data_IF_357677448453
#
_entry.id   IF_357677448453
#
_cell.length_a   1.000
_cell.length_b   1.000
_cell.length_c   1.000
_cell.angle_alpha   90.00
_cell.angle_beta   90.00
_cell.angle_gamma   90.00
#
_symmetry.space_group_name_H-M   'P 1'
#
loop_
_entity.id
_entity.type
_entity.pdbx_description
1 polymer ?
#
# COMPACT_ATOMS: atom_id res chain seq x y z
N UNK A 1 17.61 -7.95 -29.80
CA UNK A 1 16.62 -6.86 -29.07
C UNK A 1 17.07 -5.81 -27.58
N UNK A 2 17.37 -4.89 -27.74
CA UNK A 2 17.92 -3.87 -26.41
C UNK A 2 16.07 -3.84 -25.86
N UNK A 3 16.16 -4.45 -24.55
CA UNK A 3 14.56 -4.36 -23.43
C UNK A 3 14.84 -2.68 -23.43
N UNK A 4 13.82 -2.54 -23.70
CA UNK A 4 13.41 -0.60 -23.46
C UNK A 4 13.33 -0.70 -22.02
N UNK A 5 14.27 0.60 -21.50
CA UNK A 5 14.49 1.22 -20.02
C UNK A 5 13.74 0.94 -19.45
N UNK A 6 12.76 1.10 -18.56
CA UNK A 6 12.06 1.43 -17.27
C UNK A 6 12.49 2.34 -16.38
N UNK A 7 12.25 3.81 -16.56
CA UNK A 7 12.75 4.50 -16.00
C UNK A 7 11.41 4.79 -14.95
N UNK A 8 11.87 5.59 -13.36
CA UNK A 8 11.33 5.66 -12.87
C UNK A 8 11.60 7.30 -11.71
N UNK A 9 11.13 7.97 -12.04
CA UNK A 9 11.52 9.50 -11.01
C UNK A 9 10.67 9.79 -10.28
N UNK A 10 10.85 10.47 -9.05
CA UNK A 10 9.66 10.78 -8.43
C UNK A 10 9.42 12.67 -9.09
N UNK A 11 8.36 12.91 -9.02
CA UNK A 11 7.52 13.80 -9.54
C UNK A 11 7.04 15.27 -8.21
N UNK A 12 6.80 16.44 -8.88
CA UNK A 12 7.29 17.65 -8.15
C UNK A 12 5.98 18.79 -8.32
N UNK A 13 5.92 18.73 -9.80
CA UNK A 13 5.10 19.38 -10.70
C UNK A 13 3.45 19.22 -10.86
N UNK A 14 2.77 19.73 -10.15
CA UNK A 14 0.97 19.07 -10.75
C UNK A 14 0.56 19.93 -11.97
N UNK A 15 1.34 20.22 -12.49
CA UNK A 15 1.29 21.26 -14.35
C UNK A 15 1.65 19.83 -15.11
N UNK A 16 2.85 18.67 -14.40
CA UNK A 16 2.93 17.61 -15.44
C UNK A 16 2.16 17.08 -15.69
N UNK A 17 1.75 16.86 -16.99
CA UNK A 17 0.26 15.95 -17.55
C UNK A 17 0.85 14.28 -17.09
N UNK A 18 2.09 13.98 -16.90
CA UNK A 18 2.65 12.79 -16.44
C UNK A 18 1.64 12.34 -15.03
N UNK A 19 1.80 13.56 -14.43
CA UNK A 19 1.06 13.67 -12.53
C UNK A 19 -0.40 13.62 -13.18
N UNK A 20 -1.26 14.06 -14.01
CA UNK A 20 -2.12 13.94 -14.45
C UNK A 20 -2.82 12.52 -14.80
N UNK A 21 -1.69 11.99 -15.53
CA UNK A 21 -1.96 10.54 -16.41
C UNK A 21 -1.93 9.53 -14.81
N UNK A 22 -1.23 9.79 -13.84
CA UNK A 22 -1.02 9.38 -12.79
C UNK A 22 -2.65 9.26 -11.83
N UNK A 23 -2.78 9.98 -12.06
CA UNK A 23 -4.73 10.41 -11.09
C UNK A 23 -5.49 9.40 -12.19
N UNK A 24 -5.50 9.14 -13.44
CA UNK A 24 -6.44 8.49 -14.48
C UNK A 24 -5.87 7.20 -13.67
N UNK A 25 -4.87 7.07 -13.64
CA UNK A 25 -3.73 5.31 -13.72
C UNK A 25 -4.90 4.86 -12.14
N UNK A 26 -4.70 5.60 -11.43
CA UNK A 26 -4.56 5.57 -9.75
C UNK A 26 -6.15 5.22 -9.74
N UNK A 27 -6.98 5.99 -10.44
CA UNK A 27 -8.57 5.92 -10.40
C UNK A 27 -8.98 4.18 -11.45
N UNK A 28 -7.96 4.03 -12.16
CA UNK A 28 -8.27 2.90 -13.15
C UNK A 28 -7.69 1.40 -12.31
N UNK A 29 -6.91 1.31 -11.46
CA UNK A 29 -5.81 0.61 -10.62
C UNK A 29 -6.29 0.27 -9.32
N UNK A 30 -7.41 1.01 -8.67
CA UNK A 30 -7.69 0.74 -7.33
C UNK A 30 -9.37 0.91 -6.71
N UNK A 31 -9.77 0.34 -6.25
CA UNK A 31 -10.79 -0.24 -6.02
C UNK A 31 -11.72 1.34 -5.44
N UNK A 32 -12.83 1.94 -5.61
CA UNK A 32 -13.53 2.95 -4.72
C UNK A 32 -13.18 3.63 -3.48
N UNK A 33 -13.23 2.10 -3.14
CA UNK A 33 -14.03 2.07 -1.22
C UNK A 33 -12.05 2.40 -0.93
N UNK A 34 -11.14 1.83 -1.31
CA UNK A 34 -9.64 2.25 -0.52
C UNK A 34 -8.90 3.56 -1.03
N UNK A 35 -10.16 4.66 -2.40
CA UNK A 35 -9.02 5.69 -2.79
C UNK A 35 -9.66 7.05 -1.45
N UNK A 36 -8.61 7.75 -1.44
CA UNK A 36 -8.97 9.19 -1.11
C UNK A 36 -9.16 9.58 -2.41
N UNK A 37 -9.27 11.11 -2.27
CA UNK A 37 -9.53 12.19 -3.50
C UNK A 37 -7.96 12.23 -3.85
N UNK A 38 -7.93 12.25 -5.48
CA UNK A 38 -6.72 12.49 -6.08
C UNK A 38 -5.72 13.54 -5.63
N UNK A 39 -6.97 14.96 -6.01
CA UNK A 39 -6.27 16.01 -5.13
C UNK A 39 -5.66 15.91 -3.65
N UNK A 40 -5.97 15.54 -3.04
CA UNK A 40 -5.54 14.92 -1.66
C UNK A 40 -3.81 14.93 -2.08
N UNK A 41 -3.97 13.86 -2.66
CA UNK A 41 -2.17 13.26 -3.42
C UNK A 41 -1.37 14.31 -4.04
N UNK A 42 -1.99 15.05 -4.95
CA UNK A 42 -1.24 16.33 -5.58
C UNK A 42 -0.74 17.41 -4.70
N UNK A 43 -2.13 17.98 -3.74
CA UNK A 43 -1.55 19.16 -2.63
C UNK A 43 -0.27 18.60 -1.79
N UNK A 44 -0.29 17.28 -1.51
CA UNK A 44 0.97 16.38 -1.10
C UNK A 44 2.15 17.17 -1.24
N UNK A 45 2.05 16.32 -2.28
CA UNK A 45 3.60 16.25 -3.05
C UNK A 45 3.82 17.62 -3.55
N UNK A 46 3.17 18.47 -4.13
CA UNK A 46 3.67 19.80 -4.38
C UNK A 46 3.78 20.70 -2.76
N UNK A 47 3.58 20.65 -1.85
CA UNK A 47 3.87 21.17 -0.28
C UNK A 47 5.22 21.26 -0.19
N UNK A 48 5.24 19.70 -0.48
CA UNK A 48 6.87 18.99 0.10
C UNK A 48 8.02 20.12 -1.19
N UNK A 49 7.95 20.11 -2.32
CA UNK A 49 8.77 21.30 -2.89
C UNK A 49 9.35 22.79 -2.22
N UNK A 50 8.23 22.74 -1.37
CA UNK A 50 8.78 24.05 -0.33
C UNK A 50 8.73 23.94 1.16
N UNK A 51 9.61 22.88 1.30
CA UNK A 51 9.88 22.51 3.03
C UNK A 51 10.79 23.06 3.43
N UNK A 52 10.70 23.47 4.28
CA UNK A 52 11.73 24.79 5.58
C UNK A 52 12.42 23.25 5.90
N UNK A 53 13.85 23.41 7.10
CA UNK A 53 14.63 22.81 7.50
C UNK A 53 14.12 22.34 8.95
N UNK A 54 12.40 22.87 9.30
CA UNK A 54 12.19 22.05 10.40
C UNK A 54 11.16 21.29 10.90
N UNK A 55 10.74 20.63 9.60
CA UNK A 55 9.96 19.57 9.98
C UNK A 55 10.18 17.86 10.34
N UNK A 56 10.60 18.01 11.36
CA UNK A 56 11.45 16.85 11.84
C UNK A 56 10.61 15.59 12.47
N UNK A 57 9.20 15.88 12.28
CA UNK A 57 8.25 15.04 12.68
C UNK A 57 6.91 14.87 11.64
N UNK A 58 6.97 15.62 11.17
CA UNK A 58 6.02 15.62 10.01
C UNK A 58 6.25 14.50 8.34
N UNK A 59 5.44 14.01 8.34
CA UNK A 59 5.38 12.69 6.99
C UNK A 59 6.32 13.27 6.09
N UNK A 60 6.90 12.52 5.47
CA UNK A 60 7.67 13.16 4.20
C UNK A 60 7.06 12.13 2.68
N UNK A 61 5.90 12.76 1.91
CA UNK A 61 5.06 12.23 1.20
C UNK A 61 5.68 12.17 0.08
N UNK A 62 5.45 10.95 -0.98
CA UNK A 62 6.35 10.88 -2.34
C UNK A 62 5.34 10.44 -3.51
N UNK A 63 5.16 10.97 -4.26
CA UNK A 63 5.03 10.34 -5.49
C UNK A 63 5.75 10.04 -6.55
N UNK A 64 5.63 8.64 -6.84
CA UNK A 64 7.25 7.89 -8.01
C UNK A 64 5.89 7.74 -9.01
N UNK A 65 6.73 7.98 -10.26
CA UNK A 65 5.84 7.85 -11.62
C UNK A 65 7.42 6.58 -12.55
N UNK A 66 6.75 5.98 -13.29
CA UNK A 66 7.73 4.94 -13.89
C UNK A 66 6.70 4.88 -15.72
N UNK A 67 7.81 5.34 -16.43
CA UNK A 67 7.49 5.13 -18.10
C UNK A 67 8.49 4.55 -19.02
N UNK A 68 8.05 3.71 -19.87
CA UNK A 68 9.54 3.41 -20.87
C UNK A 68 10.33 4.63 -21.24
N UNK A 69 11.47 4.81 -21.35
CA UNK A 69 12.32 6.13 -21.65
C UNK A 69 12.12 6.64 -22.80
N UNK A 70 11.81 6.01 -23.86
CA UNK A 70 10.96 6.58 -25.01
C UNK A 70 9.73 7.27 -24.98
N UNK A 71 9.12 6.56 -23.57
CA UNK A 71 7.25 7.59 -23.38
C UNK A 71 7.50 8.70 -21.59
N UNK A 72 8.44 9.35 -21.81
CA UNK A 72 8.63 9.94 -21.02
C UNK A 72 8.52 11.10 -20.80
N UNK A 73 7.23 11.39 -22.15
CA UNK A 73 6.96 12.82 -22.28
C UNK A 73 5.21 12.43 -23.35
N UNK A 74 4.74 11.38 -22.90
CA UNK A 74 3.48 10.59 -23.18
C UNK A 74 2.68 10.54 -22.39
N UNK A 75 1.55 10.94 -22.07
CA UNK A 75 1.15 10.65 -20.55
C UNK A 75 0.19 9.42 -20.98
N UNK A 76 -0.24 9.19 -21.71
CA UNK A 76 -1.09 8.00 -22.57
C UNK A 76 -0.37 6.96 -22.00
N UNK A 77 0.86 6.77 -22.25
CA UNK A 77 2.15 6.16 -21.87
C UNK A 77 2.61 5.67 -20.74
N UNK A 78 2.08 6.51 -19.69
CA UNK A 78 2.49 6.52 -17.94
C UNK A 78 2.28 4.94 -17.70
N UNK A 79 3.60 4.32 -17.75
CA UNK A 79 3.48 2.43 -17.06
C UNK A 79 3.20 2.33 -15.91
N UNK A 80 3.19 3.02 -14.69
CA UNK A 80 2.85 3.06 -13.08
C UNK A 80 3.13 4.05 -12.73
N UNK A 81 2.41 4.29 -11.10
CA UNK A 81 3.24 5.03 -9.98
C UNK A 81 2.90 4.59 -9.01
N UNK A 82 3.51 4.69 -7.86
CA UNK A 82 4.28 4.55 -6.52
C UNK A 82 3.52 5.74 -5.49
N UNK A 83 3.16 6.02 -4.95
CA UNK A 83 2.51 6.59 -3.87
C UNK A 83 2.65 6.27 -2.19
N UNK A 84 3.38 7.00 -1.46
CA UNK A 84 3.56 7.01 -0.10
C UNK A 84 4.35 7.70 0.54
N UNK A 85 4.60 7.10 2.00
CA UNK A 85 5.45 8.18 3.35
C UNK A 85 6.45 7.39 4.21
N UNK A 86 7.57 8.32 4.31
CA UNK A 86 8.37 8.39 5.63
C UNK A 86 7.67 8.96 6.71
N UNK A 87 7.58 7.96 7.33
CA UNK A 87 6.87 8.47 9.23
C UNK A 87 7.67 8.44 10.14
N UNK A 88 8.19 9.77 10.37
CA UNK A 88 9.46 9.45 11.50
C UNK A 88 9.37 8.95 12.40
N UNK A 89 9.80 8.10 12.94
CA UNK A 89 10.13 7.05 14.48
C UNK A 89 8.98 5.98 14.24
N UNK A 90 8.86 5.71 12.71
CA UNK A 90 8.24 4.61 12.88
C UNK A 90 8.35 3.28 11.59
N UNK A 91 8.02 3.83 10.14
CA UNK A 91 7.92 3.21 9.01
C UNK A 91 8.03 4.15 7.78
N UNK A 92 8.46 3.55 6.82
CA UNK A 92 8.26 3.64 5.03
C UNK A 92 7.06 2.99 4.90
N UNK A 93 5.65 3.86 4.98
CA UNK A 93 4.22 3.08 4.39
C UNK A 93 3.95 3.77 2.89
N UNK A 94 4.12 2.93 1.88
CA UNK A 94 3.39 2.76 0.71
C UNK A 94 1.48 2.54 0.50
N UNK A 95 1.36 3.46 0.25
CA UNK A 95 -0.18 3.75 0.30
C UNK A 95 -1.08 3.28 -0.70
N UNK A 96 -0.08 3.59 -1.88
CA UNK A 96 -0.51 3.02 -3.36
C UNK A 96 0.13 2.78 -4.15
N UNK A 97 -0.05 1.68 -4.97
CA UNK A 97 0.67 1.54 -6.24
C UNK A 97 0.13 0.71 -7.28
N UNK A 98 -0.32 1.12 -8.49
CA UNK A 98 -0.27 1.39 -9.56
C UNK A 98 -0.05 0.66 -10.99
N UNK A 99 0.21 -0.41 -11.51
CA UNK A 99 0.81 -0.66 -13.30
C UNK A 99 -0.51 -0.36 -13.82
N UNK A 100 0.07 0.27 -15.24
CA UNK A 100 -0.85 -0.09 -16.38
C UNK A 100 -0.85 -1.56 -16.93
N UNK A 101 -2.01 -2.13 -17.44
CA UNK A 101 -2.27 -3.00 -17.65
C UNK A 101 -1.36 -3.53 -18.88
N UNK A 102 -1.55 -2.55 -20.01
CA UNK A 102 -0.05 -3.04 -20.94
C UNK A 102 1.30 -3.18 -20.43
N UNK A 103 1.68 -2.17 -19.62
CA UNK A 103 2.87 -2.46 -18.87
C UNK A 103 3.17 -3.70 -17.72
N UNK A 104 1.93 -4.53 -17.72
CA UNK A 104 2.41 -5.91 -16.91
C UNK A 104 3.44 -6.70 -17.12
N UNK A 105 3.71 -7.36 -16.43
CA UNK A 105 4.93 -7.96 -16.31
C UNK A 105 6.66 -7.50 -17.04
N UNK A 106 6.16 -6.28 -17.25
CA UNK A 106 7.40 -5.11 -17.75
C UNK A 106 8.29 -4.94 -16.41
N UNK A 107 8.25 -5.82 -15.07
CA UNK A 107 8.79 -5.37 -13.98
C UNK A 107 8.79 -4.11 -13.33
N UNK A 108 7.71 -3.25 -13.78
CA UNK A 108 7.17 -1.93 -13.24
C UNK A 108 7.11 -1.88 -12.09
N UNK A 109 6.49 -2.45 -11.54
CA UNK A 109 6.33 -2.90 -9.96
C UNK A 109 7.30 -2.92 -9.24
N UNK A 110 7.72 -3.81 -9.52
CA UNK A 110 9.36 -4.15 -9.15
C UNK A 110 10.25 -2.71 -8.76
N UNK A 111 10.73 -2.12 -10.18
CA UNK A 111 11.39 -0.82 -9.53
C UNK A 111 10.32 0.45 -8.98
N UNK A 112 9.24 0.30 -8.96
CA UNK A 112 8.37 1.24 -8.18
C UNK A 112 8.62 1.25 -6.72
N UNK A 113 8.75 0.05 -6.28
CA UNK A 113 8.49 -0.23 -4.74
C UNK A 113 10.02 -0.36 -4.29
N UNK A 114 11.35 -0.73 -5.17
CA UNK A 114 12.44 -0.79 -5.23
C UNK A 114 12.72 0.90 -4.94
N UNK A 115 12.15 1.75 -5.98
CA UNK A 115 12.88 3.16 -5.54
C UNK A 115 12.53 3.66 -4.54
N UNK A 116 10.49 3.49 -4.10
CA UNK A 116 10.30 3.62 -3.13
C UNK A 116 11.04 3.38 -1.56
N UNK A 117 11.67 2.43 -1.33
CA UNK A 117 12.71 1.80 -0.73
C UNK A 117 13.61 2.42 0.29
N UNK A 118 14.36 2.74 -1.66
CA UNK A 118 15.43 3.69 -2.10
C UNK A 118 15.56 4.76 -0.78
N UNK A 119 14.21 5.58 -1.59
CA UNK A 119 13.90 7.21 -1.02
C UNK A 119 13.71 6.77 0.58
N UNK A 120 12.99 5.85 1.04
CA UNK A 120 12.52 5.63 2.63
C UNK A 120 13.66 5.73 3.27
N UNK A 121 14.78 4.99 3.32
CA UNK A 121 16.13 5.29 3.46
C UNK A 121 16.81 6.18 3.70
N UNK A 122 16.85 7.01 2.43
CA UNK A 122 17.52 8.47 2.87
C UNK A 122 16.47 9.34 3.56
N UNK A 123 15.36 9.22 3.28
CA UNK A 123 14.01 9.96 4.60
C UNK A 123 14.70 9.89 6.12
N UNK A 124 14.61 8.44 6.31
CA UNK A 124 15.24 8.26 7.55
C UNK A 124 16.82 8.37 7.92
N UNK A 125 17.78 8.24 6.98
CA UNK A 125 18.67 8.76 6.81
C UNK A 125 19.50 9.86 7.37
N UNK A 126 18.15 11.37 6.77
CA UNK A 126 18.39 12.52 6.61
C UNK A 126 17.97 13.03 8.27
N UNK A 127 17.14 12.85 8.84
CA UNK A 127 16.63 12.08 10.34
C UNK A 127 17.76 11.92 11.46
N UNK A 128 18.51 10.87 10.91
CA UNK A 128 19.43 9.95 11.46
C UNK A 128 18.41 8.94 12.69
N UNK A 129 17.50 8.90 11.80
CA UNK A 129 16.29 7.62 12.48
C UNK A 129 17.25 6.11 11.76
N UNK A 130 16.72 5.07 12.48
CA UNK A 130 16.81 4.03 11.68
C UNK A 130 15.07 3.65 10.84
N UNK A 131 15.48 2.95 10.08
CA UNK A 131 14.53 2.46 9.02
C UNK A 131 14.46 0.83 9.68
N UNK A 132 13.37 0.71 10.03
CA UNK A 132 12.82 -0.56 10.45
C UNK A 132 12.56 -1.83 9.27
N UNK A 133 11.63 -1.16 8.69
CA UNK A 133 10.85 -1.72 7.49
C UNK A 133 10.15 -0.87 6.73
N UNK A 134 9.16 -1.69 5.80
CA UNK A 134 8.44 -0.54 5.32
C UNK A 134 7.07 -1.34 4.23
N UNK A 135 6.04 -1.25 5.31
CA UNK A 135 4.75 -1.52 5.51
C UNK A 135 3.80 -0.98 4.23
N UNK A 136 2.92 -2.13 3.87
CA UNK A 136 2.00 -1.41 3.25
C UNK A 136 0.43 -2.46 3.25
N UNK A 137 -0.66 -2.03 2.85
CA UNK A 137 -1.93 -2.74 2.89
C UNK A 137 -2.08 -3.20 1.28
N UNK A 138 -2.72 -4.41 0.79
CA UNK A 138 -3.41 -4.72 -0.07
C UNK A 138 -4.56 -5.44 -0.28
N UNK A 139 -5.99 -5.17 -0.45
CA UNK A 139 -6.68 -6.12 -0.64
C UNK A 139 -6.70 -7.30 -1.30
N UNK A 140 -7.38 -8.36 -0.70
CA UNK A 140 -7.15 -9.43 -1.03
C UNK A 140 -8.72 -9.49 -1.89
N UNK A 141 -9.13 -10.53 -3.09
CA UNK A 141 -10.28 -10.74 -3.27
C UNK A 141 -11.12 -11.88 -2.77
N UNK A 142 -12.30 -11.39 -2.83
CA UNK A 142 -13.32 -12.41 -2.04
C UNK A 142 -13.21 -13.69 -2.33
N UNK A 143 -13.50 -14.29 -1.48
CA UNK A 143 -13.67 -16.39 -1.41
C UNK A 143 -13.95 -16.95 -2.74
N UNK A 144 -14.74 -15.99 -3.12
CA UNK A 144 -16.13 -16.29 -4.38
C UNK A 144 -15.72 -15.73 -5.48
N UNK A 145 -15.09 -14.91 -5.41
CA UNK A 145 -14.51 -13.88 -6.80
C UNK A 145 -14.15 -15.03 -7.76
N UNK A 146 -14.06 -14.24 -8.87
CA UNK A 146 -14.14 -15.29 -10.32
C UNK A 146 -12.35 -15.36 -10.55
N UNK A 147 -12.04 -16.19 -11.63
CA UNK A 147 -10.28 -16.43 -11.74
C UNK A 147 -9.73 -15.49 -11.86
N UNK A 148 -9.96 -14.19 -12.53
CA UNK A 148 -9.22 -13.39 -13.35
C UNK A 148 -9.11 -12.45 -11.96
N UNK A 149 -9.73 -12.49 -10.79
CA UNK A 149 -9.07 -11.86 -9.41
C UNK A 149 -8.90 -12.27 -8.57
N UNK A 150 -8.45 -13.68 -9.11
CA UNK A 150 -7.56 -14.40 -7.95
C UNK A 150 -5.85 -14.58 -9.01
N UNK A 151 -6.13 -14.48 -9.90
CA UNK A 151 -4.59 -14.31 -10.72
C UNK A 151 -3.99 -13.16 -10.80
N UNK A 152 -5.20 -11.74 -10.63
CA UNK A 152 -3.81 -10.60 -10.30
C UNK A 152 -3.67 -10.58 -9.03
N UNK A 153 -4.14 -10.88 -7.81
CA UNK A 153 -4.00 -10.95 -6.86
C UNK A 153 -3.38 -11.90 -6.93
N UNK A 154 -2.85 -13.19 -7.41
CA UNK A 154 -1.20 -13.88 -7.18
C UNK A 154 -0.27 -13.27 -7.81
N UNK A 155 -0.29 -12.55 -9.02
CA UNK A 155 0.43 -11.77 -9.61
C UNK A 155 0.87 -10.42 -8.59
N UNK A 156 0.37 -10.60 -7.80
CA UNK A 156 0.27 -9.13 -7.01
C UNK A 156 1.14 -9.59 -5.86
N UNK A 157 0.96 -10.96 -5.31
CA UNK A 157 1.93 -11.14 -4.20
C UNK A 157 2.84 -11.63 -4.61
N UNK A 158 3.07 -12.43 -5.76
CA UNK A 158 4.55 -12.93 -6.60
C UNK A 158 5.58 -11.30 -6.33
N UNK A 159 5.20 -10.15 -6.73
CA UNK A 159 5.35 -9.12 -7.06
C UNK A 159 6.14 -8.87 -5.21
N UNK A 160 5.10 -8.47 -4.25
CA UNK A 160 5.79 -8.99 -2.97
C UNK A 160 6.74 -9.78 -2.74
N UNK A 161 6.37 -11.01 -2.75
CA UNK A 161 7.52 -11.66 -2.65
C UNK A 161 8.82 -11.39 -3.23
N UNK A 162 8.53 -11.12 -4.63
CA UNK A 162 9.99 -10.56 -5.13
C UNK A 162 11.13 -9.74 -5.02
N UNK A 163 10.38 -8.59 -3.99
CA UNK A 163 10.82 -7.51 -3.30
C UNK A 163 11.06 -7.70 -1.92
N UNK A 164 11.01 -9.02 -1.48
CA UNK A 164 11.13 -9.33 0.22
C UNK A 164 10.68 -8.99 1.07
N UNK A 165 8.72 -8.69 0.72
CA UNK A 165 7.64 -9.09 1.49
C UNK A 165 7.37 -10.34 2.29
N UNK A 166 7.18 -9.94 3.71
CA UNK A 166 6.27 -10.96 4.11
C UNK A 166 5.34 -10.37 4.63
N UNK A 167 4.19 -11.46 4.55
CA UNK A 167 2.80 -11.66 5.06
C UNK A 167 2.24 -11.37 6.04
N UNK A 168 1.65 -10.78 6.91
CA UNK A 168 1.00 -10.69 8.29
C UNK A 168 -0.17 -11.30 8.50
N UNK A 169 0.05 -12.37 8.34
CA UNK A 169 -0.94 -13.58 9.00
C UNK A 169 -1.38 -13.61 9.81
N UNK A 170 -3.10 -13.70 10.12
CA UNK A 170 -3.52 -14.16 11.51
C UNK A 170 -4.47 -12.65 11.69
N UNK A 171 -4.36 -11.39 11.12
CA UNK A 171 -5.44 -10.15 11.30
C UNK A 171 -5.81 -9.74 10.00
N UNK A 172 -6.84 -9.46 9.61
CA UNK A 172 -7.83 -8.57 8.57
C UNK A 172 -7.85 -7.09 9.38
N UNK A 173 -6.47 -6.21 8.39
CA UNK A 173 -6.65 -4.78 8.40
C UNK A 173 -7.99 -4.06 8.18
N UNK A 174 -8.93 -3.64 9.34
CA UNK A 174 -10.11 -2.95 8.76
C UNK A 174 -9.89 -1.36 8.82
N UNK A 175 -9.72 -0.57 7.23
CA UNK A 175 -9.87 0.61 7.50
C UNK A 175 -11.25 1.38 6.98
N UNK A 176 -11.43 2.73 7.42
CA UNK A 176 -12.46 3.29 6.62
C UNK A 176 -12.54 3.11 5.22
N UNK A 177 -13.67 3.07 5.00
CA UNK A 177 -14.76 3.03 3.81
C UNK A 177 -14.60 4.39 2.90
N UNK A 178 -13.40 4.93 1.91
CA UNK A 178 -13.73 6.16 1.66
C UNK A 178 -14.80 6.79 0.46
N UNK A 179 -15.18 5.77 0.18
CA UNK A 179 -16.24 5.67 -1.33
C UNK A 179 -17.30 6.68 -0.57
N UNK A 180 -17.76 6.24 0.85
CA UNK A 180 -19.04 6.56 1.65
C UNK A 180 -19.51 8.36 1.83
N UNK A 181 -20.18 8.86 0.93
CA UNK A 181 -20.19 10.19 0.99
C UNK A 181 -20.92 10.54 1.83
N UNK A 182 -20.85 11.76 2.05
CA UNK A 182 -21.34 13.39 3.08
C UNK A 182 -22.81 13.08 3.51
N UNK A 183 -23.67 12.03 2.67
CA UNK A 183 -24.77 12.65 2.55
C UNK A 183 -26.17 11.22 3.48
N UNK A 184 -25.85 11.26 4.90
CA UNK A 184 -26.86 10.31 5.69
C UNK A 184 -27.05 9.08 5.53
N UNK A 185 -26.46 8.29 4.82
CA UNK A 185 -26.57 7.13 5.22
C UNK A 185 -25.74 6.05 5.68
N UNK A 186 -26.13 4.58 6.09
CA UNK A 186 -25.27 4.13 7.43
C UNK A 186 -24.12 3.67 7.01
N UNK A 187 -23.25 3.75 8.18
CA UNK A 187 -21.47 3.63 7.84
C UNK A 187 -21.42 2.70 7.58
N UNK A 188 -20.57 3.14 6.42
CA UNK A 188 -20.28 1.95 4.54
C UNK A 188 -19.07 1.18 5.96
N UNK A 189 -18.80 -0.02 5.16
CA UNK A 189 -18.63 -1.37 5.66
C UNK A 189 -16.81 -1.27 5.39
N UNK A 190 -16.42 -1.27 6.55
CA UNK A 190 -15.19 -1.53 6.19
C UNK A 190 -14.35 -1.96 5.45
N UNK A 191 -13.13 -1.88 5.04
CA UNK A 191 -12.63 -2.09 4.20
C UNK A 191 -11.79 -3.19 4.46
N UNK A 192 -11.46 -4.68 4.64
CA UNK A 192 -10.24 -5.39 5.17
C UNK A 192 -9.29 -5.35 4.10
N UNK A 193 -8.23 -5.46 4.25
CA UNK A 193 -6.94 -5.42 4.05
C UNK A 193 -6.12 -6.14 4.10
N UNK A 194 -4.85 -7.04 3.57
CA UNK A 194 -4.01 -7.57 4.07
C UNK A 194 -2.57 -6.91 4.56
N UNK A 195 -2.41 -6.80 5.36
CA UNK A 195 -0.94 -5.99 5.75
C UNK A 195 0.73 -7.07 4.96
N UNK A 196 0.84 -5.91 4.46
CA UNK A 196 2.67 -7.05 4.07
C UNK A 196 3.92 -6.06 4.87
N UNK A 197 5.05 -6.42 5.10
CA UNK A 197 6.23 -5.51 5.37
C UNK A 197 7.17 -5.98 4.76
N UNK A 198 8.22 -5.28 4.35
CA UNK A 198 9.87 -5.54 3.76
C UNK A 198 10.52 -5.15 5.20
N UNK A 199 11.20 -5.98 5.81
CA UNK A 199 12.64 -5.76 6.79
C UNK A 199 13.72 -4.99 6.08
N UNK A 200 13.82 -4.21 6.93
CA UNK A 200 15.29 -2.48 5.99
C UNK A 200 16.05 -3.21 7.07
N UNK A 201 15.84 -2.68 8.38
CA UNK A 201 16.87 -2.47 9.30
C UNK A 201 16.49 -3.67 10.52
N UNK A 202 15.48 -3.84 10.74
CA UNK A 202 14.70 -4.65 11.69
C UNK A 202 14.35 -6.48 11.20
N UNK A 203 15.28 -7.33 11.56
CA UNK A 203 15.69 -8.41 10.93
C UNK A 203 14.01 -9.00 11.36
N UNK A 204 14.00 -10.23 10.32
CA UNK A 204 12.63 -11.16 10.80
C UNK A 204 12.10 -12.12 11.99
N UNK A 205 13.24 -11.95 12.54
CA UNK A 205 13.21 -13.21 14.12
C UNK A 205 12.58 -11.70 15.08
N UNK A 206 13.09 -10.60 14.79
CA UNK A 206 12.47 -9.62 15.84
C UNK A 206 11.06 -9.07 15.98
N UNK A 207 10.65 -10.01 15.27
CA UNK A 207 9.17 -9.19 14.51
C UNK A 207 8.51 -10.48 15.26
N UNK A 208 8.25 -10.67 16.18
CA UNK A 208 7.02 -11.01 17.30
C UNK A 208 6.14 -11.06 17.20
N UNK A 209 4.79 -12.04 17.12
CA UNK A 209 3.23 -11.53 17.66
C UNK A 209 3.00 -10.62 18.30
N UNK A 210 3.63 -9.92 19.60
CA UNK A 210 3.98 -8.66 20.56
C UNK A 210 4.25 -7.68 19.65
N UNK A 211 5.22 -7.60 19.04
CA UNK A 211 5.78 -6.61 17.95
C UNK A 211 5.06 -6.51 16.51
N UNK A 212 4.18 -7.17 15.92
CA UNK A 212 3.39 -6.99 14.86
C UNK A 212 2.32 -6.47 15.58
N UNK A 213 1.64 -7.08 16.81
CA UNK A 213 0.44 -6.14 17.32
C UNK A 213 0.87 -4.68 17.50
N UNK A 214 2.14 -4.17 18.17
CA UNK A 214 2.77 -3.02 18.14
C UNK A 214 2.37 -2.38 16.46
N UNK A 215 3.24 -2.66 15.98
CA UNK A 215 3.26 -2.38 14.68
C UNK A 215 1.73 -1.68 13.78
N UNK A 216 0.61 -2.73 13.80
CA UNK A 216 -0.39 -2.64 13.29
C UNK A 216 -1.50 -1.60 14.27
N UNK A 217 -0.87 -1.25 15.60
CA UNK A 217 -1.97 -0.53 16.13
C UNK A 217 -1.41 0.93 16.06
N UNK A 218 0.06 0.99 16.14
CA UNK A 218 0.92 2.08 15.59
C UNK A 218 0.24 2.76 14.17
N UNK A 219 0.41 1.83 13.80
CA UNK A 219 -0.51 2.04 11.62
C UNK A 219 -1.71 2.90 11.94
N UNK A 220 -2.40 2.34 12.79
CA UNK A 220 -4.21 2.66 12.65
C UNK A 220 -4.21 3.67 13.65
N UNK A 221 -3.16 4.07 14.65
CA UNK A 221 -2.89 5.28 15.25
C UNK A 221 -2.73 6.50 14.62
N UNK A 222 -1.34 5.67 13.83
CA UNK A 222 -1.03 7.33 13.30
C UNK A 222 -1.51 7.43 11.33
N UNK A 223 -1.90 6.21 11.30
CA UNK A 223 -2.56 6.69 9.39
C UNK A 223 -3.81 6.73 9.65
N UNK A 224 -4.30 6.26 10.65
CA UNK A 224 -6.14 6.15 10.51
C UNK A 224 -6.38 6.59 11.46
N UNK A 225 -5.66 7.47 12.40
CA UNK A 225 -6.29 7.92 13.36
C UNK A 225 -6.94 7.39 14.43
N UNK A 226 -7.09 6.02 14.79
CA UNK A 226 -8.11 5.44 15.29
C UNK A 226 -7.12 4.50 16.62
N UNK A 227 -7.72 4.90 17.70
CA UNK A 227 -7.06 3.97 18.69
C UNK A 227 -7.44 2.93 19.33
N UNK A 228 -7.30 2.48 21.10
CA UNK A 228 -8.20 2.13 21.73
C UNK A 228 -9.59 2.36 22.04
N UNK A 229 -10.84 1.55 22.16
CA UNK A 229 -12.09 2.13 22.15
C UNK A 229 -12.95 2.77 21.09
N UNK A 230 -12.31 2.59 19.70
CA UNK A 230 -12.58 2.45 18.19
C UNK A 230 -12.99 1.60 17.62
N UNK A 231 -13.90 1.28 17.07
CA UNK A 231 -14.60 -0.13 16.30
C UNK A 231 -13.82 -0.70 15.57
N UNK A 232 -13.28 0.01 14.42
CA UNK A 232 -11.99 -0.41 13.73
C UNK A 232 -10.88 -0.54 14.03
N UNK A 233 -10.32 -0.07 15.47
CA UNK A 233 -9.51 -0.27 16.05
C UNK A 233 -8.97 -1.53 16.75
N UNK A 234 -10.25 -2.19 17.28
CA UNK A 234 -10.64 -3.24 18.30
C UNK A 234 -11.30 -4.36 17.21
N UNK A 235 -11.38 -4.25 15.92
CA UNK A 235 -11.83 -5.58 15.38
C UNK A 235 -10.74 -6.11 14.49
N UNK A 236 -9.81 -4.99 14.15
CA UNK A 236 -8.23 -4.91 13.63
C UNK A 236 -7.47 -5.84 14.71
N UNK A 237 -7.71 -5.57 16.13
CA UNK A 237 -6.63 -6.08 17.04
C UNK A 237 -7.44 -6.75 18.22
N UNK A 238 -8.82 -8.12 17.81
CA UNK A 238 -9.23 -8.15 18.74
C UNK A 238 -8.47 -9.17 20.12
N UNK A 239 -8.76 -9.35 21.20
CA UNK A 239 -8.12 -9.32 22.36
C UNK A 239 -8.00 -10.79 21.81
N UNK A 240 -6.33 -11.05 21.94
CA UNK A 240 -5.84 -12.68 21.92
C UNK A 240 -5.40 -12.74 20.24
N UNK A 241 -5.67 -11.48 19.54
CA UNK A 241 -5.24 -12.27 18.17
C UNK A 241 -3.28 -11.99 18.27
N UNK A 242 -3.11 -13.03 16.90
CA UNK A 242 -1.72 -13.16 17.39
C UNK A 242 -1.04 -13.40 15.84
N UNK A 243 -0.93 -12.27 15.52
CA UNK A 243 -0.38 -12.15 14.03
C UNK A 243 0.91 -12.92 13.88
N UNK A 244 1.46 -13.30 12.74
CA UNK A 244 2.73 -14.11 13.06
C UNK A 244 2.93 -13.63 11.00
N UNK A 245 4.57 -13.51 10.89
CA UNK A 245 4.95 -13.70 9.59
C UNK A 245 4.83 -14.43 8.88
N UNK A 246 4.28 -14.21 8.04
CA UNK A 246 4.70 -15.76 6.79
C UNK A 246 5.18 -14.88 5.53
N UNK A 247 5.66 -15.71 4.72
CA UNK A 247 6.58 -16.00 3.43
C UNK A 247 4.91 -15.56 2.55
N UNK A 248 5.70 -14.26 1.86
CA UNK A 248 4.54 -13.47 1.46
C UNK A 248 3.10 -14.13 0.53
N UNK A 249 4.39 -15.35 -0.59
CA UNK A 249 3.38 -16.34 -1.61
C UNK A 249 2.48 -17.33 -0.41
N UNK A 250 2.34 -17.11 0.47
CA UNK A 250 1.73 -17.72 1.51
C UNK A 250 0.07 -17.47 1.10
N UNK A 251 0.06 -16.29 1.23
CA UNK A 251 -1.36 -14.85 1.32
C UNK A 251 -1.71 -15.61 -0.20
N UNK A 252 -1.28 -16.00 -1.29
CA UNK A 252 -1.99 -16.35 -2.69
C UNK A 252 -2.92 -17.32 -2.31
N UNK A 253 -2.85 -18.47 -1.30
CA UNK A 253 -3.62 -19.26 -1.23
C UNK A 253 -5.21 -19.12 -1.39
N UNK A 254 -6.26 -19.83 -1.93
CA UNK A 254 -7.50 -19.18 -1.94
C UNK A 254 -8.24 -20.00 -0.81
N UNK A 255 -8.82 -19.43 -0.05
CA UNK A 255 -9.48 -19.87 1.48
C UNK A 255 -10.54 -20.65 0.51
N UNK A 256 -10.80 -21.79 1.15
CA UNK A 256 -11.60 -22.88 1.25
C UNK A 256 -12.92 -22.47 1.28
N UNK A 257 -13.72 -22.24 0.60
CA UNK A 257 -15.38 -21.92 0.92
C UNK A 257 -16.00 -22.53 2.15
N UNK A 258 -16.00 -22.03 3.38
CA UNK A 258 -16.55 -22.81 4.30
C UNK A 258 -18.09 -23.41 3.59
N UNK A 259 -18.25 -24.25 3.75
CA UNK A 259 -19.71 -25.04 3.58
C UNK A 259 -20.38 -24.33 4.09
N UNK A 260 -21.80 -23.78 4.07
CA UNK A 260 -22.62 -23.19 3.91
C UNK A 260 -23.56 -24.30 4.85
N UNK A 261 -23.49 -24.30 6.12
CA UNK A 261 -24.33 -25.35 6.76
C UNK A 261 -25.77 -25.91 6.30
N UNK A 262 -25.97 -26.56 5.61
CA UNK A 262 -27.23 -26.89 4.80
C UNK A 262 -28.69 -26.69 5.98
N UNK A 263 -28.87 -25.70 6.14
CA UNK A 263 -30.37 -25.82 6.91
C UNK A 263 -31.37 -26.30 6.93
N UNK A 264 -31.17 -27.04 8.12
CA UNK A 264 -32.40 -28.27 8.09
C UNK A 264 -33.49 -27.32 7.70
N UNK A 265 -33.97 -27.91 6.57
CA UNK A 265 -35.86 -27.70 6.79
C UNK A 265 -36.95 -28.29 7.76
N UNK A 266 -37.17 -27.54 8.28
CA UNK A 266 -38.06 -27.98 9.05
C UNK A 266 -39.65 -28.55 8.45
#
# INVERSE_FOLDING_TARGET
MRSERIVVWETFDLNDPLTQAAGDLYEQTLAPEERIPWIWIEKAVENRRHRKRNFRQEWTKHLFLAAREADLEAPPRLAGYAYGAYLPGFCGYLCYLGVAEWARRLGVGTRLMEQFFRQMAVDAGELGEPLPFVLWESRRPEADAGEAAWQLWTARVRLFQRVGAWWIEGVDFLTPNFAANDEGEEEAEPVPLQLFLRPMEEPVSALSSERLRQIIAQLQQTVYRRGPGDDLYEQTLPPGCQPQLRPAWQAAQRPTPTPVAAGVRA
#
